data_IF_157593818295
#
_entry.id   IF_157593818295
#
_cell.length_a   1.000
_cell.length_b   1.000
_cell.length_c   1.000
_cell.angle_alpha   90.00
_cell.angle_beta   90.00
_cell.angle_gamma   90.00
#
_symmetry.space_group_name_H-M   'P 1'
#
loop_
_entity.id
_entity.type
_entity.pdbx_description
1 polymer ?
#
# COMPACT_ATOMS: atom_id res chain seq x y z
N UNK A 1 42.63 19.37 -44.83
CA UNK A 1 42.03 18.32 -44.51
C UNK A 1 41.70 17.82 -43.06
N UNK A 2 40.39 17.81 -43.08
CA UNK A 2 39.12 17.77 -41.74
C UNK A 2 39.40 16.82 -40.80
N UNK A 3 39.94 17.28 -39.69
CA UNK A 3 39.58 16.27 -38.48
C UNK A 3 38.92 17.00 -37.25
N UNK A 4 37.57 16.72 -37.60
CA UNK A 4 36.50 17.76 -37.12
C UNK A 4 35.41 16.21 -36.34
N UNK A 5 35.74 15.01 -36.48
CA UNK A 5 35.17 13.91 -36.33
C UNK A 5 35.01 13.56 -34.89
N UNK A 6 36.49 13.20 -33.84
CA UNK A 6 36.93 12.89 -32.57
C UNK A 6 35.80 13.51 -31.46
N UNK A 7 35.66 15.05 -31.40
CA UNK A 7 35.63 15.78 -30.76
C UNK A 7 33.69 15.86 -30.22
N UNK A 8 33.14 15.30 -32.18
CA UNK A 8 31.67 15.74 -31.76
C UNK A 8 31.37 13.73 -31.46
N UNK A 9 32.29 12.89 -31.68
CA UNK A 9 31.75 11.61 -30.90
C UNK A 9 32.03 11.12 -29.45
N UNK A 10 33.04 12.32 -28.88
CA UNK A 10 33.23 12.45 -27.83
C UNK A 10 32.07 13.01 -26.69
N UNK A 11 31.37 14.10 -27.66
CA UNK A 11 30.47 14.52 -27.21
C UNK A 11 29.26 13.69 -26.66
N UNK A 12 29.09 12.71 -28.29
CA UNK A 12 27.54 12.43 -28.51
C UNK A 12 27.74 11.07 -27.34
N UNK A 13 29.06 10.39 -26.94
CA UNK A 13 28.83 9.45 -26.09
C UNK A 13 28.77 9.91 -25.04
N UNK A 14 29.32 11.36 -24.52
CA UNK A 14 28.83 11.80 -22.51
C UNK A 14 27.48 12.14 -22.60
N UNK A 15 26.86 12.75 -23.96
CA UNK A 15 25.61 12.77 -23.96
C UNK A 15 24.65 11.34 -23.69
N UNK A 16 24.98 10.88 -24.05
CA UNK A 16 23.92 9.60 -24.24
C UNK A 16 24.41 8.60 -22.96
N UNK A 17 25.70 8.71 -22.30
CA UNK A 17 26.12 8.37 -21.13
C UNK A 17 25.21 9.19 -19.60
N UNK A 18 24.99 10.37 -19.91
CA UNK A 18 24.47 11.23 -19.24
C UNK A 18 22.53 11.06 -19.17
N UNK A 19 22.09 11.07 -20.45
CA UNK A 19 20.38 10.33 -20.55
C UNK A 19 20.55 9.17 -19.82
N UNK A 20 21.51 7.95 -20.43
CA UNK A 20 21.31 6.87 -19.95
C UNK A 20 21.11 6.49 -18.05
N UNK A 21 21.87 7.98 -17.41
CA UNK A 21 22.08 7.42 -16.08
C UNK A 21 21.02 8.64 -15.34
N UNK A 22 20.38 9.28 -15.70
CA UNK A 22 19.44 10.11 -15.72
C UNK A 22 18.16 9.24 -15.79
N UNK A 23 17.81 8.22 -17.16
CA UNK A 23 16.76 7.59 -17.38
C UNK A 23 16.78 6.69 -15.59
N UNK A 24 17.88 6.39 -15.91
CA UNK A 24 17.64 4.95 -14.92
C UNK A 24 17.51 5.24 -13.48
N UNK A 25 17.93 6.64 -12.56
CA UNK A 25 17.72 7.42 -11.75
C UNK A 25 16.28 7.51 -11.40
N UNK A 26 15.67 7.99 -12.90
CA UNK A 26 13.82 8.24 -12.70
C UNK A 26 13.35 6.89 -12.38
N UNK A 27 13.74 5.77 -13.33
CA UNK A 27 12.62 4.72 -13.04
C UNK A 27 13.03 4.12 -11.85
N UNK A 28 14.54 4.02 -11.04
CA UNK A 28 14.39 3.60 -9.79
C UNK A 28 13.57 4.42 -8.65
N UNK A 29 13.41 5.57 -8.95
CA UNK A 29 12.88 6.39 -7.92
C UNK A 29 11.33 5.99 -8.28
N UNK A 30 10.69 5.79 -9.50
CA UNK A 30 9.65 5.33 -9.68
C UNK A 30 8.88 4.52 -9.09
N UNK A 31 10.16 2.97 -9.38
CA UNK A 31 10.06 1.74 -8.82
C UNK A 31 10.25 2.14 -7.61
N UNK A 32 10.71 2.76 -6.80
CA UNK A 32 10.74 2.85 -5.28
C UNK A 32 9.52 3.20 -4.64
N UNK A 33 8.96 4.59 -5.75
CA UNK A 33 7.77 5.04 -5.02
C UNK A 33 6.41 4.04 -4.71
N UNK A 34 6.40 3.05 -6.06
CA UNK A 34 5.97 2.48 -6.51
C UNK A 34 5.64 0.79 -5.59
N UNK A 35 6.97 0.73 -5.26
CA UNK A 35 7.10 -0.63 -4.46
C UNK A 35 5.98 -1.60 -3.87
N UNK A 36 5.22 -0.51 -3.12
CA UNK A 36 4.34 -1.06 -2.12
C UNK A 36 3.25 -1.35 -2.79
N UNK A 37 2.62 -0.52 -3.58
CA UNK A 37 1.67 -1.19 -4.95
C UNK A 37 1.94 -2.49 -5.51
N UNK A 38 2.96 -2.65 -6.53
CA UNK A 38 3.49 -3.74 -6.78
C UNK A 38 3.85 -4.89 -6.10
N UNK A 39 4.64 -4.59 -4.78
CA UNK A 39 4.22 -6.06 -4.29
C UNK A 39 2.99 -6.40 -3.52
N UNK A 40 1.72 -5.27 -3.27
CA UNK A 40 0.97 -5.65 -3.04
C UNK A 40 -0.06 -6.70 -3.71
N UNK A 41 -0.03 -6.21 -5.10
CA UNK A 41 -0.68 -6.73 -6.36
C UNK A 41 -0.10 -8.06 -6.81
N UNK A 42 1.29 -8.19 -6.45
CA UNK A 42 1.61 -9.45 -7.11
C UNK A 42 1.97 -10.14 -6.03
N UNK A 43 1.55 -10.16 -4.32
CA UNK A 43 1.26 -10.76 -3.64
C UNK A 43 -0.55 -11.59 -3.93
N UNK A 44 -1.60 -10.43 -4.27
CA UNK A 44 -2.50 -10.79 -4.19
C UNK A 44 -2.93 -11.51 -5.41
N UNK A 45 -2.28 -11.60 -6.42
CA UNK A 45 -2.10 -11.82 -7.86
C UNK A 45 -1.47 -13.70 -7.66
N UNK A 46 -0.43 -13.75 -7.12
CA UNK A 46 -0.13 -14.91 -6.42
C UNK A 46 -0.76 -15.80 -5.32
N UNK A 47 -1.46 -15.46 -4.50
CA UNK A 47 -1.71 -16.16 -3.32
C UNK A 47 -3.60 -15.60 -3.16
N UNK A 48 -4.46 -15.18 -3.83
CA UNK A 48 -5.69 -14.95 -3.96
C UNK A 48 -6.42 -15.36 -2.97
N UNK A 49 -6.83 -16.68 -3.99
CA UNK A 49 -7.28 -17.93 -3.09
C UNK A 49 -7.32 -18.02 -1.65
N UNK A 50 -5.67 -18.50 -1.61
CA UNK A 50 -5.67 -18.81 -0.25
C UNK A 50 -6.25 -17.92 0.83
N UNK A 51 -5.57 -16.32 0.88
CA UNK A 51 -6.45 -15.83 1.93
C UNK A 51 -7.45 -15.36 1.12
N UNK A 52 -8.59 -15.70 0.36
CA UNK A 52 -9.91 -15.71 0.68
C UNK A 52 -10.41 -16.54 0.98
N UNK A 53 -10.09 -18.35 1.26
CA UNK A 53 -10.79 -19.00 1.96
C UNK A 53 -10.69 -18.69 3.60
N UNK A 54 -9.61 -18.04 4.15
CA UNK A 54 -8.89 -17.41 5.79
C UNK A 54 -9.50 -16.88 5.90
N UNK A 55 -10.01 -15.70 5.49
CA UNK A 55 -11.15 -14.53 5.43
C UNK A 55 -12.15 -15.33 5.48
N UNK A 56 -12.92 -15.74 4.42
CA UNK A 56 -13.98 -16.22 4.41
C UNK A 56 -14.25 -17.64 6.00
N UNK A 57 -13.38 -18.11 6.37
CA UNK A 57 -13.67 -19.41 7.28
C UNK A 57 -13.54 -19.12 8.71
N UNK A 58 -12.88 -17.44 8.91
CA UNK A 58 -13.02 -16.84 10.37
C UNK A 58 -14.49 -16.63 10.77
N UNK A 59 -14.64 -17.99 11.79
CA UNK A 59 -16.00 -17.50 12.70
C UNK A 59 -16.11 -16.10 12.78
N UNK A 60 -17.25 -15.67 12.48
CA UNK A 60 -17.47 -14.34 12.78
C UNK A 60 -17.13 -13.09 13.32
N UNK A 61 -16.32 -12.21 13.42
CA UNK A 61 -16.38 -10.92 14.33
C UNK A 61 -17.38 -10.58 15.01
N UNK A 62 -16.96 -9.59 15.90
CA UNK A 62 -17.94 -8.82 16.55
C UNK A 62 -18.93 -8.65 15.62
N UNK A 63 -20.15 -8.38 16.06
CA UNK A 63 -21.46 -8.16 15.24
C UNK A 63 -20.95 -6.56 14.47
N UNK A 64 -21.18 -6.47 13.81
CA UNK A 64 -21.07 -5.61 12.57
C UNK A 64 -19.31 -5.12 12.16
N UNK A 65 -18.39 -5.71 12.63
CA UNK A 65 -17.30 -6.01 12.42
C UNK A 65 -17.07 -6.52 10.75
N UNK A 66 -16.17 -5.78 9.62
CA UNK A 66 -15.79 -6.83 8.70
C UNK A 66 -15.28 -7.57 8.73
N UNK A 67 -15.19 -8.99 7.68
CA UNK A 67 -13.97 -10.33 8.40
C UNK A 67 -12.45 -9.44 7.51
N UNK A 68 -11.78 -9.55 8.08
CA UNK A 68 -10.21 -9.50 7.73
C UNK A 68 -8.88 -10.40 8.52
N UNK A 69 -8.22 -10.29 8.08
CA UNK A 69 -6.74 -10.89 8.42
C UNK A 69 -5.50 -9.74 8.42
N UNK A 70 -4.57 -9.96 9.41
CA UNK A 70 -3.30 -9.47 9.16
C UNK A 70 -2.66 -9.75 7.85
N UNK A 71 -2.43 -8.77 6.61
CA UNK A 71 -1.78 -9.79 5.51
C UNK A 71 -0.52 -9.25 5.23
N UNK A 72 0.13 -7.79 5.53
CA UNK A 72 1.12 -7.26 5.33
C UNK A 72 1.86 -5.96 6.90
N UNK A 73 2.71 -6.16 6.56
CA UNK A 73 3.28 -5.19 7.54
C UNK A 73 4.70 -4.70 7.51
N UNK A 74 5.34 -3.56 8.05
CA UNK A 74 6.57 -3.11 7.60
C UNK A 74 7.19 -1.75 8.77
N UNK A 75 7.91 -1.67 9.42
CA UNK A 75 8.39 -1.03 10.12
C UNK A 75 9.68 -0.65 9.66
N UNK A 76 10.31 0.21 10.86
CA UNK A 76 11.74 0.91 10.90
C UNK A 76 11.76 1.19 12.46
N UNK A 77 12.96 0.63 13.00
CA UNK A 77 13.05 1.46 14.83
C UNK A 77 13.07 2.25 14.59
N UNK A 78 12.02 3.38 15.54
CA UNK A 78 12.42 4.22 15.86
C UNK A 78 11.12 5.39 14.84
N UNK A 79 10.24 4.55 13.83
CA UNK A 79 9.68 5.13 12.66
C UNK A 79 8.19 4.90 13.11
N UNK A 80 7.98 4.43 13.57
CA UNK A 80 6.72 3.51 13.78
C UNK A 80 6.19 2.46 12.76
N UNK A 81 5.41 1.39 12.86
CA UNK A 81 5.40 0.26 12.40
C UNK A 81 3.86 0.87 11.18
N UNK A 82 3.77 -0.07 10.10
CA UNK A 82 2.66 -0.17 9.23
C UNK A 82 1.71 -1.30 9.14
N UNK A 83 0.54 -1.28 9.61
CA UNK A 83 0.36 -3.06 9.43
C UNK A 83 -0.63 -2.98 8.32
N UNK A 84 -0.85 -3.91 7.60
CA UNK A 84 -2.15 -4.03 6.25
C UNK A 84 -3.04 -5.27 6.33
N UNK A 85 -3.99 -5.21 6.65
CA UNK A 85 -4.90 -6.00 6.50
C UNK A 85 -5.82 -6.00 5.95
N UNK A 86 -6.09 -7.34 4.95
CA UNK A 86 -7.25 -7.56 3.95
C UNK A 86 -8.54 -7.94 4.71
N UNK A 87 -9.02 -7.43 4.23
CA UNK A 87 -10.73 -7.46 4.17
C UNK A 87 -11.63 -7.37 3.50
N UNK A 88 -12.56 -8.37 3.62
CA UNK A 88 -13.65 -8.62 3.07
C UNK A 88 -14.73 -7.80 3.38
N UNK A 89 -15.46 -6.99 2.30
CA UNK A 89 -16.51 -6.07 2.02
C UNK A 89 -17.79 -6.48 1.16
N UNK A 90 -18.64 -7.54 1.78
CA UNK A 90 -19.60 -7.96 1.04
C UNK A 90 -20.76 -6.81 0.28
N UNK A 91 -20.57 -6.04 0.58
CA UNK A 91 -21.67 -4.19 -0.02
C UNK A 91 -20.73 -3.25 -0.26
N UNK A 92 -19.25 -3.96 -1.01
CA UNK A 92 -18.54 -3.24 -1.45
C UNK A 92 -18.41 -1.46 -1.17
N UNK A 93 -18.89 -1.49 -0.21
CA UNK A 93 -18.79 0.17 0.23
C UNK A 93 -17.44 0.92 0.59
N UNK A 94 -16.64 0.00 1.10
CA UNK A 94 -15.35 0.87 0.60
C UNK A 94 -15.08 1.12 -0.77
N UNK A 95 -15.37 1.20 -1.67
CA UNK A 95 -14.66 1.20 -2.98
C UNK A 95 -15.01 2.45 -3.17
N UNK A 96 -15.94 3.49 -2.69
CA UNK A 96 -15.70 5.26 -2.26
C UNK A 96 -14.37 5.30 -1.93
N UNK A 97 -13.93 5.16 -0.75
CA UNK A 97 -12.70 5.26 0.39
C UNK A 97 -11.40 4.62 -1.06
N UNK A 98 -11.86 3.65 -1.25
CA UNK A 98 -10.82 3.35 -2.14
C UNK A 98 -10.15 4.51 -3.12
N UNK A 99 -11.01 4.74 -3.96
CA UNK A 99 -10.64 5.80 -4.86
C UNK A 99 -10.55 7.07 -4.63
N UNK A 100 -11.01 7.78 -3.61
CA UNK A 100 -11.08 8.97 -2.75
C UNK A 100 -8.81 9.22 -2.15
N UNK A 101 -8.73 7.92 -1.56
CA UNK A 101 -7.46 7.71 -1.23
C UNK A 101 -7.01 8.69 0.07
N UNK A 102 -8.43 9.25 0.56
CA UNK A 102 -8.51 10.35 1.95
C UNK A 102 -8.97 8.82 3.17
N UNK A 103 -7.75 9.59 3.60
CA UNK A 103 -8.25 8.95 5.41
C UNK A 103 -9.37 9.28 5.53
N UNK A 104 -9.99 8.38 6.80
CA UNK A 104 -11.54 8.20 7.16
C UNK A 104 -11.99 7.04 7.99
N UNK A 105 -12.73 6.99 9.10
CA UNK A 105 -13.21 6.18 9.28
C UNK A 105 -14.61 5.90 8.71
N UNK A 106 -14.77 4.28 8.58
CA UNK A 106 -15.83 3.50 8.01
C UNK A 106 -16.58 2.51 8.27
N UNK A 107 -17.62 2.06 8.09
CA UNK A 107 -18.47 1.10 8.58
C UNK A 107 -17.45 -0.61 8.74
N UNK A 108 -17.78 -0.78 9.87
CA UNK A 108 -16.98 -2.62 9.84
C UNK A 108 -15.63 -2.25 10.33
N UNK A 109 -14.95 -0.98 10.11
CA UNK A 109 -13.53 -0.66 10.38
C UNK A 109 -13.21 0.02 12.07
N UNK A 110 -12.55 -0.30 12.97
CA UNK A 110 -12.86 -0.16 14.82
C UNK A 110 -12.29 1.29 14.26
N UNK A 111 -11.44 1.93 13.99
CA UNK A 111 -10.55 2.78 13.73
C UNK A 111 -10.56 3.42 12.47
N UNK A 112 -9.47 5.14 12.82
CA UNK A 112 -9.78 6.04 11.38
C UNK A 112 -8.62 5.05 10.58
N UNK A 113 -8.59 5.13 8.90
CA UNK A 113 -7.47 4.33 8.54
C UNK A 113 -7.27 5.27 7.74
N UNK A 114 -5.65 5.63 7.46
CA UNK A 114 -4.84 6.05 6.58
C UNK A 114 -5.46 6.14 4.98
N UNK A 115 -5.05 4.60 4.76
CA UNK A 115 -5.18 4.31 3.55
C UNK A 115 -6.21 3.06 3.15
N UNK A 116 -7.14 3.32 2.22
CA UNK A 116 -7.87 1.69 1.63
C UNK A 116 -7.43 1.82 0.06
N UNK A 117 -7.38 0.56 -0.24
CA UNK A 117 -6.70 0.31 -1.35
C UNK A 117 -7.72 -1.26 -1.87
N UNK A 118 -8.14 -0.86 -3.32
CA UNK A 118 -8.92 -2.14 -3.64
C UNK A 118 -8.21 -2.85 -4.32
N UNK A 119 -8.17 -4.42 -3.99
CA UNK A 119 -7.28 -4.94 -4.35
C UNK A 119 -8.41 -5.59 -5.69
N UNK A 120 -9.57 -6.35 -5.40
CA UNK A 120 -10.20 -6.82 -6.21
C UNK A 120 -12.01 -6.42 -5.75
N UNK A 121 -12.94 -6.74 -6.62
CA UNK A 121 -14.30 -6.71 -5.94
C UNK A 121 -14.76 -7.36 -4.69
N UNK A 122 -14.98 -6.42 -3.57
CA UNK A 122 -15.45 -6.65 -2.43
C UNK A 122 -14.00 -7.09 -1.16
N UNK A 123 -12.90 -6.96 -2.01
CA UNK A 123 -11.56 -7.08 -1.54
C UNK A 123 -10.65 -5.70 -1.60
N UNK A 124 -10.15 -5.71 0.00
CA UNK A 124 -9.57 -4.46 0.17
C UNK A 124 -8.85 -4.59 0.85
N UNK A 125 -7.57 -4.02 0.39
CA UNK A 125 -6.09 -3.61 1.73
C UNK A 125 -6.22 -2.71 2.33
N UNK A 126 -6.56 -2.18 3.72
CA UNK A 126 -6.64 -1.23 4.60
C UNK A 126 -5.36 -1.20 5.57
N UNK A 127 -5.25 -0.35 5.52
CA UNK A 127 -3.32 0.98 6.24
C UNK A 127 -4.10 0.99 7.72
N UNK A 128 -2.87 0.30 8.76
CA UNK A 128 -3.21 1.34 9.76
C UNK A 128 -1.47 1.91 9.73
N UNK A 129 -1.51 3.28 11.19
CA UNK A 129 0.18 3.24 11.29
C UNK A 129 0.31 3.44 12.75
N UNK A 130 1.25 2.79 13.20
CA UNK A 130 2.09 2.53 14.19
C UNK A 130 0.99 1.94 15.72
N UNK A 131 0.23 2.67 16.68
CA UNK A 131 -0.15 1.85 17.56
C UNK A 131 -1.50 1.72 17.26
N UNK A 132 -2.04 1.64 16.15
CA UNK A 132 -3.64 2.11 15.88
C UNK A 132 -3.34 0.64 14.64
N UNK A 133 -4.38 -0.58 15.53
CA UNK A 133 -4.45 -1.85 14.96
C UNK A 133 -5.72 -2.59 14.97
N UNK A 134 -6.30 -3.58 14.50
CA UNK A 134 -7.42 -3.79 14.41
C UNK A 134 -7.47 -4.71 15.68
N UNK A 135 -6.72 -4.75 16.17
CA UNK A 135 -6.72 -5.77 17.15
C UNK A 135 -6.98 -5.03 18.60
N UNK A 136 -7.03 -3.49 18.80
CA UNK A 136 -7.36 -2.93 20.19
C UNK A 136 -8.76 -3.18 20.52
N UNK A 137 -8.72 -3.87 21.80
CA UNK A 137 -9.86 -3.67 22.25
C UNK A 137 -10.87 -2.71 22.62
N UNK A 138 -10.22 -1.32 22.92
CA UNK A 138 -11.49 -0.61 22.87
C UNK A 138 -11.27 0.17 21.79
N UNK A 139 -12.58 0.94 20.95
CA UNK A 139 -13.08 1.74 20.50
C UNK A 139 -12.75 3.22 20.67
N UNK A 140 -12.15 3.36 22.27
CA UNK A 140 -12.10 4.27 22.74
C UNK A 140 -10.49 5.02 22.53
N UNK A 141 -10.15 4.36 22.05
CA UNK A 141 -8.37 3.88 22.28
C UNK A 141 -7.79 4.73 20.85
N UNK A 142 -8.72 4.49 19.96
CA UNK A 142 -8.83 5.20 18.37
C UNK A 142 -8.80 6.45 18.13
N UNK A 143 -9.54 6.82 19.47
CA UNK A 143 -9.81 8.44 19.40
C UNK A 143 -8.72 9.63 20.43
N UNK A 144 -7.76 8.38 20.73
CA UNK A 144 -7.25 9.61 21.87
C UNK A 144 -5.22 9.69 20.94
N UNK A 145 -5.04 9.60 19.68
CA UNK A 145 -3.85 9.76 18.65
C UNK A 145 -4.15 10.42 18.42
N UNK A 146 -5.03 11.94 18.16
CA UNK A 146 -5.57 12.72 17.13
C UNK A 146 -5.12 13.88 17.93
N UNK A 147 -4.68 14.08 19.34
CA UNK A 147 -4.49 15.05 19.64
C UNK A 147 -2.74 15.26 20.50
N UNK A 148 -1.90 15.59 19.18
CA UNK A 148 -0.45 15.90 19.06
C UNK A 148 -0.33 16.83 18.01
#
# INVERSE_FOLDING_TARGET
>A
MQLPDENRRKQTLCAMGTISIAAFLVITAVVAWQFYSIRSTAKWFMWSQRYKSEVLTQSGGTTGELKHIEWDGWGFPGAGDTTVYLVYNPTDSLSVAAKSHQPGKFVGIPCEVPLVSRLESQWYAVRFYTDEWWGRRNALDCRTGSAG
#
